data_IF_415774450630
#
_entry.id   IF_415774450630
#
_cell.length_a   1.000
_cell.length_b   1.000
_cell.length_c   1.000
_cell.angle_alpha   90.00
_cell.angle_beta   90.00
_cell.angle_gamma   90.00
#
_symmetry.space_group_name_H-M   'P 1'
#
loop_
_entity.id
_entity.type
_entity.pdbx_description
1 polymer ?
#
# COMPACT_ATOMS: atom_id res chain seq x y z
N UNK A 1 7.44 13.23 1.17
CA UNK A 1 6.92 12.69 2.64
C UNK A 1 5.82 13.58 2.81
N UNK A 2 4.36 12.89 3.67
CA UNK A 2 3.18 13.82 3.44
C UNK A 2 3.62 14.88 4.95
N UNK A 3 2.47 15.61 5.03
CA UNK A 3 2.91 16.83 5.99
C UNK A 3 1.50 15.93 7.06
N UNK A 4 0.88 14.87 7.13
CA UNK A 4 0.30 14.50 7.96
C UNK A 4 -1.27 15.01 7.95
N UNK A 5 -1.73 15.29 6.71
CA UNK A 5 -3.46 16.12 6.37
C UNK A 5 -3.24 17.69 6.53
N UNK A 6 -2.13 17.81 6.30
CA UNK A 6 -1.89 19.63 6.70
C UNK A 6 -1.14 20.03 5.27
N UNK A 7 -0.35 19.55 4.57
CA UNK A 7 -0.14 19.64 3.22
C UNK A 7 0.39 18.44 2.29
N UNK A 8 0.34 18.73 1.19
CA UNK A 8 0.88 17.62 0.67
C UNK A 8 2.36 17.65 -0.22
N UNK A 9 2.91 16.48 0.03
CA UNK A 9 4.09 17.09 -0.83
C UNK A 9 4.59 17.84 -1.86
N UNK A 10 3.67 17.92 -2.89
CA UNK A 10 3.35 18.77 -3.86
C UNK A 10 3.14 20.21 -3.16
N UNK A 11 2.42 20.32 -2.60
CA UNK A 11 1.88 21.57 -1.96
C UNK A 11 3.41 22.44 -1.53
N UNK A 12 4.19 21.46 -0.56
CA UNK A 12 5.54 21.76 0.03
C UNK A 12 6.61 22.10 -1.29
N UNK A 13 6.31 21.77 -1.86
CA UNK A 13 7.48 21.84 -2.67
C UNK A 13 7.50 23.58 -3.63
N UNK A 14 6.09 23.37 -3.83
CA UNK A 14 5.87 24.54 -4.69
C UNK A 14 5.55 25.66 -3.92
N UNK A 15 5.76 25.78 -2.68
CA UNK A 15 5.63 26.95 -1.67
C UNK A 15 7.53 27.51 -1.55
N UNK A 16 8.05 26.41 -1.01
CA UNK A 16 9.87 26.39 -1.65
C UNK A 16 10.02 26.88 -2.18
N UNK A 17 9.57 26.51 -3.46
CA UNK A 17 10.41 27.06 -4.78
C UNK A 17 9.66 28.34 -5.67
N UNK A 18 8.39 28.58 -4.63
CA UNK A 18 8.44 30.18 -4.90
C UNK A 18 9.31 30.93 -4.22
N UNK A 19 9.51 30.79 -3.16
CA UNK A 19 10.07 31.68 -2.14
C UNK A 19 11.98 31.42 -2.53
N UNK A 20 12.20 30.64 -3.01
CA UNK A 20 13.73 30.35 -3.60
C UNK A 20 13.65 31.09 -4.68
N UNK A 21 12.81 31.21 -5.89
CA UNK A 21 12.91 31.61 -7.18
C UNK A 21 12.75 32.99 -7.09
N UNK A 22 11.70 33.65 -5.76
CA UNK A 22 11.84 34.86 -5.60
C UNK A 22 13.09 35.72 -5.38
N UNK A 23 13.78 34.62 -4.50
CA UNK A 23 15.62 35.09 -4.13
C UNK A 23 16.63 35.11 -5.40
N UNK A 24 16.33 34.24 -6.58
CA UNK A 24 16.72 34.42 -7.79
C UNK A 24 17.29 32.95 -7.98
N UNK A 25 17.12 31.93 -7.44
CA UNK A 25 17.48 30.82 -7.26
C UNK A 25 16.62 30.14 -8.29
N UNK A 26 17.70 29.07 -8.85
CA UNK A 26 17.24 28.04 -10.13
C UNK A 26 16.56 26.92 -9.53
N UNK A 27 15.10 26.86 -9.25
CA UNK A 27 14.53 25.46 -9.00
C UNK A 27 14.20 24.59 -9.23
N UNK A 28 14.38 23.26 -9.10
CA UNK A 28 13.99 22.36 -9.48
C UNK A 28 13.09 21.57 -8.51
N UNK A 29 11.82 21.00 -8.70
CA UNK A 29 10.66 20.27 -7.73
C UNK A 29 10.83 19.04 -7.75
N UNK A 30 11.11 18.81 -6.61
CA UNK A 30 11.61 17.15 -6.71
C UNK A 30 10.34 16.35 -5.81
N UNK A 31 9.20 16.74 -5.47
CA UNK A 31 8.34 16.09 -4.53
C UNK A 31 8.72 14.34 -4.64
N UNK A 32 8.48 13.87 -3.58
CA UNK A 32 9.05 12.14 -3.08
C UNK A 32 7.81 11.46 -1.89
N UNK A 33 7.48 10.31 -2.26
CA UNK A 33 6.74 9.76 -0.85
C UNK A 33 7.46 8.52 -1.01
N UNK A 34 7.18 7.95 0.47
CA UNK A 34 7.50 7.11 1.34
C UNK A 34 7.15 5.21 1.15
N UNK A 35 5.97 5.79 0.10
CA UNK A 35 5.20 4.99 -0.47
C UNK A 35 3.96 4.76 0.42
N UNK A 36 3.34 5.77 0.98
CA UNK A 36 1.94 5.70 1.39
C UNK A 36 1.03 6.86 1.07
N UNK A 37 0.21 7.56 1.96
CA UNK A 37 -0.75 7.88 1.17
C UNK A 37 -0.40 9.32 0.21
N UNK A 38 -0.89 9.46 -1.39
CA UNK A 38 -0.41 10.33 -2.14
C UNK A 38 0.77 9.91 -2.74
N UNK A 39 1.61 8.64 -2.78
CA UNK A 39 2.37 7.72 -4.15
C UNK A 39 1.80 8.16 -5.09
N UNK A 40 0.81 7.30 -5.51
CA UNK A 40 0.45 7.82 -6.63
C UNK A 40 0.13 9.12 -7.17
N UNK A 41 0.05 10.37 -6.62
CA UNK A 41 -0.02 11.30 -6.96
C UNK A 41 1.59 12.02 -7.09
N UNK A 42 2.46 11.57 -6.51
CA UNK A 42 3.57 12.19 -6.89
C UNK A 42 4.45 11.63 -7.91
N UNK A 43 4.09 9.94 -8.11
CA UNK A 43 4.66 9.09 -9.39
C UNK A 43 4.11 9.37 -10.74
N UNK A 44 2.99 9.66 -10.71
CA UNK A 44 1.73 10.26 -11.83
C UNK A 44 1.15 8.63 -12.06
N UNK A 45 1.09 9.29 -13.58
CA UNK A 45 0.24 8.24 -14.43
C UNK A 45 -1.18 8.40 -14.71
N UNK A 46 -2.18 7.86 -15.58
CA UNK A 46 -3.47 7.88 -16.07
C UNK A 46 -4.00 6.76 -14.99
N UNK A 47 -5.16 7.64 -13.83
CA UNK A 47 -6.00 7.03 -13.25
C UNK A 47 -7.04 5.94 -13.81
N UNK A 48 -7.06 4.94 -13.45
CA UNK A 48 -7.85 3.63 -13.58
C UNK A 48 -8.39 3.03 -12.54
N UNK A 49 -9.90 3.62 -12.35
CA UNK A 49 -10.93 3.45 -11.65
C UNK A 49 -11.41 1.74 -11.54
N UNK A 50 -11.35 1.14 -10.43
CA UNK A 50 -11.86 0.09 -10.23
C UNK A 50 -13.07 0.14 -8.97
N UNK A 51 -13.92 -0.80 -8.78
CA UNK A 51 -14.68 -0.76 -7.01
C UNK A 51 -13.53 -2.44 -7.05
N UNK A 52 -13.11 -2.17 -5.60
CA UNK A 52 -12.66 -3.67 -5.28
C UNK A 52 -13.32 -3.69 -3.90
N UNK A 53 -12.75 -4.55 -2.98
CA UNK A 53 -12.61 -4.89 -1.60
C UNK A 53 -12.29 -4.20 -0.71
N UNK A 54 -13.00 -3.24 0.33
CA UNK A 54 -12.30 -2.71 0.91
C UNK A 54 -11.84 -3.39 2.38
N UNK A 55 -10.84 -2.77 3.47
CA UNK A 55 -10.42 -3.53 4.81
C UNK A 55 -10.89 -4.33 5.25
N UNK A 56 -12.42 -3.64 5.26
CA UNK A 56 -13.35 -4.82 5.99
C UNK A 56 -14.31 -5.51 5.30
N UNK A 57 -13.84 -5.74 3.60
CA UNK A 57 -14.71 -6.61 2.90
C UNK A 57 -16.12 -5.77 2.02
N UNK A 58 -15.92 -4.29 2.27
CA UNK A 58 -17.21 -3.54 1.53
C UNK A 58 -16.53 -3.01 0.43
N UNK A 59 -17.49 -2.99 -0.65
CA UNK A 59 -17.17 -2.82 -1.65
C UNK A 59 -16.50 -1.00 -1.62
N UNK A 60 -15.21 -0.91 -2.11
CA UNK A 60 -14.96 1.03 -2.36
C UNK A 60 -14.54 1.15 -3.94
N UNK A 61 -14.49 2.38 -3.67
CA UNK A 61 -13.59 3.22 -5.53
C UNK A 61 -12.84 3.26 -5.27
N UNK A 62 -11.91 2.28 -6.28
CA UNK A 62 -10.11 2.57 -5.78
C UNK A 62 -9.78 3.13 -7.51
N UNK A 63 -8.37 3.17 -7.33
CA UNK A 63 -8.02 3.18 -8.67
C UNK A 63 -6.29 2.84 -8.66
N UNK A 64 -5.99 2.09 -9.88
CA UNK A 64 -4.28 2.31 -10.17
C UNK A 64 -4.00 3.04 -11.53
N UNK A 65 -2.88 3.59 -11.41
CA UNK A 65 -2.26 4.40 -12.33
C UNK A 65 -1.31 4.19 -13.57
N UNK A 66 -1.78 4.19 -14.40
CA UNK A 66 -1.27 3.73 -15.88
C UNK A 66 -0.35 4.34 -16.45
N UNK A 67 0.85 3.84 -16.72
CA UNK A 67 2.34 4.57 -17.23
C UNK A 67 2.86 3.68 -18.13
N UNK A 68 3.90 4.44 -18.56
CA UNK A 68 5.06 4.09 -19.30
C UNK A 68 4.29 3.48 -20.52
N UNK A 69 3.22 4.23 -21.25
CA UNK A 69 2.42 3.25 -22.22
C UNK A 69 1.44 2.34 -22.10
N UNK A 70 0.93 1.78 -20.73
CA UNK A 70 0.59 1.23 -20.56
C UNK A 70 1.53 -0.56 -19.51
N UNK A 71 2.32 -0.03 -19.80
CA UNK A 71 3.18 -1.10 -18.99
C UNK A 71 3.92 -1.42 -17.81
N UNK A 72 3.74 -0.18 -17.23
CA UNK A 72 4.12 0.26 -15.70
C UNK A 72 2.15 0.44 -14.64
N UNK A 73 2.05 0.24 -13.86
CA UNK A 73 1.16 0.33 -13.27
C UNK A 73 1.82 1.04 -11.68
N UNK A 74 1.39 2.10 -11.02
CA UNK A 74 1.24 2.36 -9.49
C UNK A 74 0.33 2.30 -8.72
N UNK A 75 0.13 1.87 -7.52
CA UNK A 75 -0.66 1.40 -6.45
C UNK A 75 -0.66 1.86 -5.55
N UNK A 76 -1.81 2.68 -4.66
CA UNK A 76 -1.36 2.94 -3.19
C UNK A 76 -1.99 1.72 -2.74
N UNK A 77 -1.66 1.01 -1.69
CA UNK A 77 -2.63 0.76 -1.43
C UNK A 77 -3.29 0.40 0.00
N UNK A 78 -3.82 2.09 0.31
CA UNK A 78 -4.31 2.77 1.16
C UNK A 78 -5.75 2.95 0.31
N UNK A 79 -5.72 2.99 -0.88
CA UNK A 79 -6.84 3.35 -1.61
C UNK A 79 -7.83 1.59 -1.40
N UNK A 80 -7.47 0.41 -0.99
CA UNK A 80 -8.45 -0.29 -0.88
C UNK A 80 -7.80 -1.28 0.28
N UNK A 81 -6.72 -0.85 0.92
CA UNK A 81 -6.93 -1.73 2.02
C UNK A 81 -6.14 -0.99 3.17
N UNK A 82 -6.54 0.84 3.03
CA UNK A 82 -6.28 1.60 4.12
C UNK A 82 -7.39 2.14 5.62
N UNK A 83 -6.15 2.40 6.17
CA UNK A 83 -7.01 2.42 7.67
C UNK A 83 -8.21 3.65 7.60
N UNK A 84 -8.10 4.94 7.05
CA UNK A 84 -9.02 6.12 6.40
C UNK A 84 -10.25 5.21 6.25
N UNK A 85 -10.20 4.16 5.21
CA UNK A 85 -11.46 3.39 4.67
C UNK A 85 -12.12 2.57 5.62
N UNK A 86 -11.65 2.47 6.79
CA UNK A 86 -11.62 2.06 7.40
C UNK A 86 -12.46 2.70 8.71
N UNK A 87 -12.77 3.70 8.80
CA UNK A 87 -13.28 4.87 9.47
C UNK A 87 -11.70 5.18 10.86
N UNK A 88 -10.82 5.03 10.41
CA UNK A 88 -9.81 5.22 11.15
C UNK A 88 -9.93 4.01 12.41
N UNK A 89 -8.62 4.55 13.17
CA UNK A 89 -8.44 3.00 14.31
C UNK A 89 -9.60 2.89 14.86
N UNK A 90 -10.38 3.77 15.41
CA UNK A 90 -11.44 3.51 16.03
C UNK A 90 -12.70 2.95 15.43
N UNK A 91 -12.87 2.51 13.82
CA UNK A 91 -13.60 2.00 13.07
C UNK A 91 -13.30 0.80 12.21
N UNK A 92 -11.94 0.57 12.52
CA UNK A 92 -11.33 -0.56 11.87
C UNK A 92 -11.39 -1.56 12.82
N UNK A 93 -11.66 -3.19 12.45
CA UNK A 93 -11.41 -4.24 12.96
C UNK A 93 -10.18 -4.77 12.73
N UNK A 94 -8.54 -4.91 12.84
CA UNK A 94 -7.13 -5.22 12.64
C UNK A 94 -7.39 -6.85 13.30
N UNK A 95 -8.58 -7.68 13.46
CA UNK A 95 -8.39 -9.07 13.38
C UNK A 95 -8.77 -9.47 11.91
N UNK A 96 -10.21 -8.56 11.44
CA UNK A 96 -10.37 -9.03 10.16
C UNK A 96 -10.10 -8.45 9.15
N UNK A 97 -9.40 -7.19 8.91
CA UNK A 97 -9.01 -6.54 7.97
C UNK A 97 -7.95 -7.18 7.49
N UNK A 98 -8.18 -6.74 5.55
CA UNK A 98 -7.55 -7.85 4.91
C UNK A 98 -6.61 -7.14 3.46
N UNK A 99 -5.84 -7.69 3.22
CA UNK A 99 -5.38 -6.19 1.77
C UNK A 99 -5.70 -7.12 0.28
N UNK A 100 -6.96 -8.04 0.41
CA UNK A 100 -7.60 -8.35 -0.83
C UNK A 100 -8.02 -7.70 -1.77
N UNK A 101 -8.69 -6.67 -1.33
CA UNK A 101 -8.72 -5.17 -2.56
C UNK A 101 -7.29 -4.84 -2.98
N UNK A 102 -6.17 -4.95 -2.53
CA UNK A 102 -4.65 -4.23 -2.86
C UNK A 102 -4.69 -5.43 -3.80
N UNK A 103 -4.84 -6.80 -3.45
CA UNK A 103 -4.82 -7.97 -4.78
C UNK A 103 -5.46 -7.92 -5.81
N UNK A 104 -6.91 -7.46 -5.63
CA UNK A 104 -7.98 -6.99 -6.75
C UNK A 104 -7.59 -5.76 -7.44
N UNK A 105 -6.66 -4.65 -6.83
CA UNK A 105 -6.22 -3.74 -7.79
C UNK A 105 -4.60 -4.19 -8.67
N UNK A 106 -4.13 -5.01 -8.02
CA UNK A 106 -2.88 -6.06 -8.74
C UNK A 106 -3.75 -6.71 -9.64
N UNK A 107 -4.43 -7.40 -10.14
CA UNK A 107 -5.16 -7.89 -10.43
C UNK A 107 -5.60 -7.30 -12.01
N UNK A 108 -6.36 -6.22 -11.75
CA UNK A 108 -6.32 -5.12 -12.67
C UNK A 108 -5.42 -4.39 -13.35
N UNK A 109 -4.60 -4.54 -12.80
CA UNK A 109 -3.54 -3.37 -13.54
C UNK A 109 -3.14 -4.78 -14.26
N UNK A 110 -2.79 -5.93 -13.71
CA UNK A 110 -2.39 -6.97 -14.87
C UNK A 110 -2.83 -7.43 -16.01
N UNK A 111 -4.67 -7.51 -15.88
CA UNK A 111 -5.27 -8.08 -16.59
C UNK A 111 -5.12 -6.69 -17.53
N UNK A 112 -5.36 -5.59 -17.20
CA UNK A 112 -4.88 -4.39 -18.32
C UNK A 112 -3.47 -4.22 -19.02
N UNK A 113 -3.07 -5.20 -19.18
CA UNK A 113 -1.45 -5.61 -19.64
C UNK A 113 -0.29 -5.69 -18.98
N UNK A 114 -0.27 -4.64 -17.87
CA UNK A 114 1.28 -4.18 -17.37
C UNK A 114 2.14 -5.33 -16.66
N UNK A 115 3.02 -5.18 -16.86
CA UNK A 115 3.96 -5.94 -16.38
C UNK A 115 5.22 -5.41 -15.48
N UNK A 116 5.06 -4.15 -14.72
CA UNK A 116 5.75 -3.75 -13.81
C UNK A 116 4.26 -3.20 -12.60
N UNK A 117 4.59 -3.39 -11.44
CA UNK A 117 3.90 -2.92 -10.54
C UNK A 117 4.77 -2.43 -9.33
N UNK A 118 4.33 -1.17 -8.92
CA UNK A 118 4.46 -0.53 -8.32
C UNK A 118 3.88 -0.38 -7.20
N UNK A 119 3.87 -0.49 -5.81
CA UNK A 119 2.79 -0.88 -4.73
C UNK A 119 3.50 -0.02 -3.58
N UNK A 120 2.72 1.08 -3.27
CA UNK A 120 2.88 1.69 -2.26
C UNK A 120 2.04 1.34 -0.98
N UNK A 121 2.92 1.18 0.17
CA UNK A 121 2.15 0.09 1.55
C UNK A 121 2.07 0.93 2.71
N UNK A 122 2.30 2.33 2.66
CA UNK A 122 1.96 2.84 4.32
C UNK A 122 0.51 3.22 3.91
N UNK A 123 -0.14 3.45 5.22
CA UNK A 123 -1.55 3.35 5.98
C UNK A 123 -2.38 2.97 5.58
N UNK A 124 -1.94 1.39 6.52
CA UNK A 124 -2.46 0.18 6.22
C UNK A 124 -3.69 0.09 7.29
N UNK A 125 -4.76 -0.55 6.99
CA UNK A 125 -5.62 -0.81 8.11
C UNK A 125 -5.52 -2.07 8.24
N UNK A 126 -4.67 -3.02 7.71
CA UNK A 126 -4.18 -4.58 8.53
C UNK A 126 -2.69 -5.33 8.73
N UNK A 127 -2.49 -6.12 9.70
CA UNK A 127 -1.44 -6.75 9.90
C UNK A 127 -1.84 -8.29 9.32
N UNK A 128 -2.31 -8.58 8.11
CA UNK A 128 -2.15 -9.85 7.43
C UNK A 128 -1.27 -10.32 6.59
N UNK A 129 -0.20 -9.67 6.51
CA UNK A 129 1.02 -10.09 5.89
C UNK A 129 1.03 -10.27 4.41
N UNK A 130 0.32 -9.57 3.87
CA UNK A 130 -0.36 -9.60 2.68
C UNK A 130 -1.03 -11.22 2.09
N UNK A 131 -1.50 -11.59 3.32
CA UNK A 131 -2.23 -13.01 2.69
C UNK A 131 -3.46 -13.13 2.05
N UNK A 132 -4.12 -12.02 2.31
CA UNK A 132 -5.37 -11.61 1.27
C UNK A 132 -5.45 -11.03 -0.33
N UNK A 133 -4.50 -10.32 -0.33
CA UNK A 133 -4.20 -10.37 -1.88
C UNK A 133 -3.24 -11.45 -2.41
N UNK A 134 -2.61 -12.44 -1.55
CA UNK A 134 -1.88 -13.59 -2.45
C UNK A 134 -3.21 -14.40 -2.70
N UNK A 135 -4.20 -14.29 -1.70
CA UNK A 135 -5.30 -15.53 -2.31
C UNK A 135 -5.86 -14.66 -2.91
N UNK A 136 -5.81 -13.83 -3.43
CA UNK A 136 -6.79 -12.83 -4.39
C UNK A 136 -6.17 -13.31 -6.20
N UNK A 137 -4.67 -13.10 -5.60
CA UNK A 137 -3.60 -13.24 -7.49
C UNK A 137 -3.21 -14.46 -7.36
N UNK A 138 -3.34 -15.71 -6.49
CA UNK A 138 -3.65 -17.15 -7.17
C UNK A 138 -4.48 -17.47 -8.29
N UNK A 139 -4.22 -18.57 -9.58
CA UNK A 139 -3.05 -19.04 -9.45
C UNK A 139 -1.83 -18.07 -9.42
N UNK A 140 -0.70 -18.62 -8.83
CA UNK A 140 0.85 -17.31 -9.16
C UNK A 140 0.87 -17.10 -10.96
N UNK A 141 0.63 -18.38 -11.53
CA UNK A 141 0.27 -18.05 -13.18
C UNK A 141 0.42 -16.66 -14.18
N UNK A 142 -0.81 -16.26 -12.96
CA UNK A 142 -1.44 -15.01 -13.70
C UNK A 142 -0.35 -13.70 -13.55
N UNK A 143 0.69 -13.75 -12.56
CA UNK A 143 1.83 -13.01 -12.55
C UNK A 143 3.30 -13.43 -13.25
N UNK A 144 2.65 -14.26 -14.12
CA UNK A 144 4.13 -14.70 -15.37
C UNK A 144 4.29 -13.61 -16.04
N UNK A 145 5.71 -13.27 -15.65
CA UNK A 145 6.51 -12.08 -16.75
C UNK A 145 5.75 -10.92 -16.08
N UNK A 146 5.23 -10.66 -14.73
CA UNK A 146 5.08 -9.19 -14.10
C UNK A 146 6.02 -9.17 -13.02
N UNK A 147 6.56 -8.13 -13.00
CA UNK A 147 7.73 -7.44 -11.55
C UNK A 147 6.91 -7.03 -10.84
N UNK A 148 6.76 -7.25 -9.50
CA UNK A 148 6.12 -6.62 -8.82
C UNK A 148 7.12 -5.65 -7.78
N UNK A 149 7.15 -4.58 -7.36
CA UNK A 149 8.09 -3.31 -6.47
C UNK A 149 7.14 -2.50 -5.47
N UNK A 150 7.65 -3.16 -4.07
CA UNK A 150 7.11 -2.13 -3.22
C UNK A 150 8.09 -1.18 -2.74
N UNK A 151 7.62 -0.18 -2.21
CA UNK A 151 7.90 1.12 -1.83
C UNK A 151 7.50 0.98 -0.35
N UNK A 152 8.39 0.77 0.38
CA UNK A 152 8.38 0.78 1.85
C UNK A 152 9.37 1.19 2.29
N UNK A 153 9.29 2.09 3.95
CA UNK A 153 10.39 2.75 4.39
C UNK A 153 10.74 2.10 5.57
N UNK A 154 9.72 0.95 6.01
CA UNK A 154 10.05 0.49 7.48
C UNK A 154 11.60 -0.98 7.08
N UNK A 155 12.41 -1.54 8.18
CA UNK A 155 12.83 -2.45 8.41
C UNK A 155 12.77 -3.49 9.38
N UNK A 156 11.18 -3.29 9.48
CA UNK A 156 10.56 -4.11 10.75
C UNK A 156 10.56 -5.35 10.42
N UNK A 157 10.90 -6.43 11.24
CA UNK A 157 11.29 -8.18 10.79
C UNK A 157 8.92 -8.36 10.46
N UNK A 158 8.93 -9.13 9.47
CA UNK A 158 7.73 -9.78 8.87
C UNK A 158 6.85 -10.05 10.53
N UNK A 159 7.84 -11.04 11.45
CA UNK A 159 6.96 -11.26 12.82
C UNK A 159 6.80 -10.17 14.08
N UNK A 160 7.51 -9.22 13.31
CA UNK A 160 7.22 -8.19 14.67
C UNK A 160 6.25 -7.27 14.13
N UNK A 161 5.93 -7.28 12.90
CA UNK A 161 5.07 -6.18 12.50
C UNK A 161 3.32 -6.15 13.30
N UNK A 162 3.38 -6.98 14.03
CA UNK A 162 1.88 -6.53 14.58
C UNK A 162 2.14 -6.14 15.91
N UNK A 163 3.50 -6.17 16.91
CA UNK A 163 3.41 -5.48 17.80
C UNK A 163 3.60 -4.19 17.41
N UNK A 164 4.11 -3.12 16.16
CA UNK A 164 4.65 -2.68 15.86
C UNK A 164 3.60 -1.64 15.31
N UNK A 165 2.66 -2.11 14.23
CA UNK A 165 1.68 -1.16 13.62
C UNK A 165 0.45 -1.96 13.99
N UNK A 166 0.35 -2.89 14.85
CA UNK A 166 -1.69 -3.01 15.02
C UNK A 166 -1.87 -2.15 15.88
N UNK A 167 -0.95 -1.64 17.04
CA UNK A 167 -1.56 -0.54 17.87
C UNK A 167 -2.17 0.51 17.04
N UNK A 168 -1.18 1.18 16.29
CA UNK A 168 -1.83 1.92 15.67
C UNK A 168 -3.33 1.88 14.45
N UNK A 169 -3.56 0.88 14.67
CA UNK A 169 -4.56 -0.02 13.64
C UNK A 169 -5.75 -0.20 14.78
N UNK A 170 -5.53 0.34 15.89
CA UNK A 170 -6.89 0.07 16.82
C UNK A 170 -6.95 -1.67 17.53
N UNK A 171 -5.53 -2.16 17.38
CA UNK A 171 -5.39 -3.51 18.16
C UNK A 171 -5.43 -3.70 19.47
N UNK A 172 -5.65 -3.69 20.47
CA UNK A 172 -5.93 -4.04 21.88
C UNK A 172 -4.84 -5.00 22.04
N UNK A 173 -4.02 -4.93 23.27
CA UNK A 173 -2.72 -5.61 23.77
C UNK A 173 -2.98 -7.49 23.11
N UNK A 174 -4.41 -7.60 23.83
CA UNK A 174 -4.40 -9.50 23.37
C UNK A 174 -4.60 -9.53 21.88
N UNK A 175 -5.30 -8.91 20.82
CA UNK A 175 -5.24 -8.70 19.91
C UNK A 175 -3.49 -8.73 19.32
N UNK A 176 -3.10 -7.84 19.79
CA UNK A 176 -1.53 -8.04 18.95
C UNK A 176 -0.59 -9.28 19.08
N UNK A 177 -1.28 -9.77 20.36
CA UNK A 177 -0.49 -10.95 20.60
C UNK A 177 -1.11 -12.22 19.80
N UNK A 178 -2.31 -12.14 19.20
CA UNK A 178 -2.66 -13.04 18.30
C UNK A 178 -2.90 -12.70 17.33
N UNK A 179 -2.35 -11.49 16.44
CA UNK A 179 -1.82 -11.13 15.49
C UNK A 179 -0.10 -11.70 15.22
N UNK A 180 0.16 -11.16 16.24
CA UNK A 180 2.14 -11.97 16.28
C UNK A 180 1.87 -13.52 15.71
N UNK A 181 0.86 -14.17 16.40
CA UNK A 181 0.89 -15.84 16.10
C UNK A 181 0.48 -15.96 14.85
N UNK A 182 -0.35 -14.94 14.58
CA UNK A 182 -1.07 -15.29 13.07
C UNK A 182 0.27 -14.78 11.96
N UNK A 183 1.22 -13.94 12.25
CA UNK A 183 2.28 -13.36 11.20
C UNK A 183 3.10 -14.68 11.78
N UNK A 184 3.28 -15.44 12.85
CA UNK A 184 4.36 -16.55 13.06
C UNK A 184 4.34 -17.81 12.06
N UNK A 185 2.77 -17.73 12.30
CA UNK A 185 2.49 -19.27 11.22
C UNK A 185 2.23 -19.06 10.22
N UNK A 186 2.11 -17.53 9.75
CA UNK A 186 2.17 -17.52 8.04
C UNK A 186 3.69 -17.59 7.79
N UNK A 187 4.80 -16.87 8.18
CA UNK A 187 5.94 -17.16 8.09
C UNK A 187 6.38 -18.80 7.74
N UNK A 188 5.86 -19.53 8.73
CA UNK A 188 5.86 -20.73 8.40
C UNK A 188 5.52 -21.64 7.65
N UNK A 189 3.82 -20.74 6.86
CA UNK A 189 3.43 -21.49 5.59
C UNK A 189 4.02 -21.16 4.47
N UNK A 190 4.52 -19.48 5.00
CA UNK A 190 5.32 -18.96 3.25
C UNK A 190 6.56 -19.76 2.88
N UNK A 191 7.19 -20.37 4.10
CA UNK A 191 8.59 -21.00 4.25
C UNK A 191 7.84 -22.86 3.36
N UNK A 192 7.01 -22.90 3.79
CA UNK A 192 6.65 -24.32 3.33
C UNK A 192 5.98 -24.18 1.59
N UNK A 193 5.18 -23.13 1.58
CA UNK A 193 4.48 -23.23 0.20
C UNK A 193 5.13 -22.50 -0.64
N UNK A 194 6.02 -21.48 -0.48
CA UNK A 194 6.28 -20.67 -1.34
C UNK A 194 8.50 -20.50 -1.44
N UNK A 195 9.14 -21.42 -0.34
CA UNK A 195 10.28 -21.20 -0.01
C UNK A 195 10.86 -20.25 0.30
N UNK A 196 9.89 -19.04 1.25
CA UNK A 196 10.85 -17.62 0.80
C UNK A 196 10.62 -17.76 2.47
N UNK A 197 11.67 -17.22 3.21
CA UNK A 197 12.20 -17.14 4.62
C UNK A 197 11.77 -15.49 4.66
N UNK A 198 10.57 -15.23 5.34
CA UNK A 198 10.62 -13.39 6.03
C UNK A 198 10.47 -13.53 7.35
#
# INVERSE_FOLDING_TARGET
DKFRGTATAAEVADAVAAEAAALGWKVDRAPVSDGGEGFCAVIGGRRRPVTVHGPLGEPVEAAWFEMDGGSTAAIEMAMASGLDLAGGWEGNDPMRASTAGTGELIAAAVKGGVRRVMVGVGGSATTDGGWGALEVLEPRSRLSGVRIEVACDVRTRFVDAAAVFSPQQGATPAQVELLTRRLERLAQLYQERYGVDV
#
